data_IF_878924286894
#
_entry.id   IF_878924286894
#
_cell.length_a   1.000
_cell.length_b   1.000
_cell.length_c   1.000
_cell.angle_alpha   90.00
_cell.angle_beta   90.00
_cell.angle_gamma   90.00
#
_symmetry.space_group_name_H-M   'P 1'
#
loop_
_entity.id
_entity.type
_entity.pdbx_description
1 polymer ?
#
# COMPACT_ATOMS: atom_id res chain seq x y z
N UNK A 1 5.23 -17.89 -1.84
CA UNK A 1 4.80 -17.33 -2.65
C UNK A 1 4.78 -15.77 -1.53
N UNK A 2 5.57 -14.75 -2.15
CA UNK A 2 5.71 -13.06 -1.44
C UNK A 2 4.52 -12.47 -0.62
N UNK A 3 3.45 -12.72 -1.63
CA UNK A 3 1.54 -11.73 -1.14
C UNK A 3 1.23 -13.02 0.15
N UNK A 4 1.80 -14.36 0.05
CA UNK A 4 0.88 -15.58 1.19
C UNK A 4 1.84 -14.65 2.41
N UNK A 5 3.06 -14.78 2.35
CA UNK A 5 3.68 -14.40 3.35
C UNK A 5 3.55 -13.08 3.68
N UNK A 6 3.13 -12.16 3.02
CA UNK A 6 2.69 -10.84 3.51
C UNK A 6 1.14 -10.67 4.08
N UNK A 7 0.48 -11.40 3.48
CA UNK A 7 -0.75 -12.24 4.02
C UNK A 7 -0.98 -12.23 5.45
N UNK A 8 0.03 -13.60 5.82
CA UNK A 8 0.29 -14.32 7.18
C UNK A 8 0.68 -13.31 8.04
N UNK A 9 1.56 -12.32 7.50
CA UNK A 9 1.98 -11.16 8.76
C UNK A 9 0.84 -10.82 9.01
N UNK A 10 0.15 -10.05 8.01
CA UNK A 10 -1.13 -9.35 8.18
C UNK A 10 -2.18 -9.86 9.11
N UNK A 11 -2.78 -11.47 8.84
CA UNK A 11 -3.36 -12.01 10.04
C UNK A 11 -2.80 -12.51 11.10
N UNK A 12 -1.47 -12.63 11.32
CA UNK A 12 -1.09 -12.85 12.88
C UNK A 12 -0.81 -10.65 13.64
N UNK A 13 -0.79 -9.86 12.41
CA UNK A 13 -1.48 -8.97 13.26
C UNK A 13 -2.91 -8.13 13.85
N UNK A 14 -3.67 -9.05 13.45
CA UNK A 14 -5.33 -9.30 13.12
C UNK A 14 -5.70 -8.36 12.37
N UNK A 15 -5.41 -9.07 11.26
CA UNK A 15 -5.71 -8.08 9.96
C UNK A 15 -6.48 -7.16 9.90
N UNK A 16 -5.66 -6.16 9.98
CA UNK A 16 -5.71 -4.23 10.22
C UNK A 16 -6.31 -4.36 8.92
N UNK A 17 -6.28 -4.62 7.84
CA UNK A 17 -6.47 -4.21 6.16
C UNK A 17 -7.82 -4.84 6.19
N UNK A 18 -8.62 -5.62 6.66
CA UNK A 18 -10.09 -5.85 6.81
C UNK A 18 -11.08 -5.12 7.68
N UNK A 19 -9.98 -4.30 8.95
CA UNK A 19 -11.08 -3.44 9.63
C UNK A 19 -11.10 -2.10 8.78
N UNK A 20 -10.63 -1.36 7.98
CA UNK A 20 -10.55 -0.31 7.35
C UNK A 20 -11.18 -0.41 5.82
N UNK A 21 -11.73 0.73 5.33
CA UNK A 21 -11.88 0.91 3.90
C UNK A 21 -10.48 1.42 3.47
N UNK A 22 -9.88 0.65 2.42
CA UNK A 22 -8.80 1.23 1.94
C UNK A 22 -9.45 1.37 0.20
N UNK A 23 -8.57 2.65 -0.28
CA UNK A 23 -8.78 2.98 -1.95
C UNK A 23 -7.33 2.47 -2.06
N UNK A 24 -6.86 1.36 -3.20
CA UNK A 24 -5.76 1.36 -4.06
C UNK A 24 -5.26 1.67 -5.15
N UNK A 25 -4.26 2.25 -5.22
CA UNK A 25 -3.59 3.19 -5.93
C UNK A 25 -2.13 2.49 -6.80
N UNK A 26 -2.51 1.90 -8.33
CA UNK A 26 -1.20 1.88 -8.84
C UNK A 26 -0.91 2.77 -10.24
N UNK A 27 -0.28 2.64 -11.07
CA UNK A 27 0.50 3.40 -12.22
C UNK A 27 1.50 3.51 -12.18
N UNK A 28 2.04 3.79 -13.37
CA UNK A 28 3.87 4.53 -13.93
C UNK A 28 3.58 5.35 -13.08
N UNK A 29 2.97 6.74 -13.36
CA UNK A 29 3.12 8.38 -12.78
C UNK A 29 1.93 8.36 -12.13
N UNK A 30 1.96 9.85 -11.49
CA UNK A 30 1.11 10.43 -10.64
C UNK A 30 0.41 9.71 -9.46
N UNK A 31 0.70 8.43 -9.05
CA UNK A 31 0.35 7.81 -7.90
C UNK A 31 0.33 8.18 -6.83
N UNK A 32 0.87 9.17 -6.58
CA UNK A 32 1.37 9.63 -5.20
C UNK A 32 0.94 10.99 -5.33
N UNK A 33 0.48 11.87 -6.53
CA UNK A 33 -0.45 13.32 -6.42
C UNK A 33 -1.72 12.78 -6.39
N UNK A 34 -1.88 11.51 -6.87
CA UNK A 34 -3.86 10.90 -6.91
C UNK A 34 -4.16 10.83 -5.03
N UNK A 35 -2.89 9.75 -4.79
CA UNK A 35 -3.39 9.54 -3.58
C UNK A 35 -3.22 10.54 -2.67
N UNK A 36 -2.70 11.94 -2.74
CA UNK A 36 -2.16 12.56 -2.04
C UNK A 36 -3.76 13.79 -2.35
N UNK A 37 -4.83 14.37 -3.11
CA UNK A 37 -5.99 14.64 -3.72
C UNK A 37 -6.76 13.90 -3.12
N UNK A 38 -6.83 12.29 -2.76
CA UNK A 38 -7.42 11.70 -2.03
C UNK A 38 -7.53 11.33 -0.77
N UNK A 39 -6.82 11.88 -0.43
CA UNK A 39 -6.31 11.96 1.20
C UNK A 39 -6.31 13.32 1.87
N UNK A 40 -7.06 14.60 0.93
CA UNK A 40 -7.27 15.72 1.11
C UNK A 40 -8.69 15.58 0.95
N UNK A 41 -8.98 14.95 0.14
CA UNK A 41 -11.01 14.93 -0.29
C UNK A 41 -11.48 14.59 0.84
N UNK A 42 -10.68 12.86 1.35
CA UNK A 42 -11.31 12.68 2.56
C UNK A 42 -11.76 13.32 3.64
N UNK A 43 -10.46 14.22 4.15
CA UNK A 43 -9.86 15.09 5.09
C UNK A 43 -11.00 16.04 4.97
N UNK A 44 -11.43 16.46 4.00
CA UNK A 44 -12.41 17.68 3.83
C UNK A 44 -13.67 17.12 3.98
N UNK A 45 -13.96 16.23 3.86
CA UNK A 45 -15.31 15.25 3.80
C UNK A 45 -15.58 14.92 5.46
N UNK A 46 -14.65 14.93 6.51
CA UNK A 46 -14.92 14.53 7.50
C UNK A 46 -14.26 13.05 8.26
N UNK A 47 -13.41 12.51 7.31
CA UNK A 47 -13.09 11.45 7.73
C UNK A 47 -11.88 11.29 8.21
N UNK A 48 -11.49 10.68 8.78
CA UNK A 48 -9.80 10.74 9.35
C UNK A 48 -9.23 9.38 8.29
N UNK A 49 -8.31 10.19 7.66
CA UNK A 49 -7.47 9.25 6.39
C UNK A 49 -6.31 9.32 6.87
N UNK A 50 -6.00 8.04 6.75
CA UNK A 50 -4.52 7.04 6.41
C UNK A 50 -3.92 7.15 4.86
N UNK A 51 -2.88 7.73 5.13
CA UNK A 51 -2.10 7.86 3.53
C UNK A 51 -0.89 7.15 3.82
N UNK A 52 -0.79 5.62 2.81
CA UNK A 52 0.70 5.29 3.24
C UNK A 52 1.52 5.78 1.12
N UNK A 53 2.66 6.50 1.65
CA UNK A 53 3.14 6.27 -0.12
C UNK A 53 4.32 6.22 -0.43
N UNK A 54 5.29 5.57 -1.15
CA UNK A 54 6.59 5.44 -1.82
C UNK A 54 6.98 6.53 -2.97
N UNK A 55 8.02 6.44 -3.64
CA UNK A 55 9.44 6.76 -1.64
C UNK A 55 9.04 7.90 -0.99
N UNK A 56 9.77 7.85 -0.08
CA UNK A 56 10.05 9.33 0.70
C UNK A 56 11.07 10.13 0.10
N UNK A 57 11.02 11.40 0.55
CA UNK A 57 12.06 12.29 -0.16
C UNK A 57 12.85 12.53 0.83
N UNK A 58 13.00 12.67 1.93
CA UNK A 58 13.70 13.41 3.40
C UNK A 58 13.63 12.56 4.77
N UNK A 59 12.12 12.12 4.54
CA UNK A 59 12.07 11.29 6.07
C UNK A 59 11.19 10.24 5.94
N UNK A 60 11.71 8.89 6.32
CA UNK A 60 11.08 7.92 6.10
C UNK A 60 9.24 7.80 6.63
N UNK A 61 9.29 8.85 7.46
CA UNK A 61 7.67 8.86 8.04
C UNK A 61 6.97 9.58 7.48
N UNK A 62 7.06 10.31 5.93
CA UNK A 62 6.45 10.85 5.00
C UNK A 62 5.61 9.79 4.38
N UNK A 63 6.05 8.75 4.36
CA UNK A 63 5.35 7.51 3.85
C UNK A 63 4.68 6.95 4.98
N UNK A 64 4.15 7.27 5.76
CA UNK A 64 3.08 6.95 7.15
C UNK A 64 2.23 8.64 6.80
N UNK A 65 1.46 9.21 6.88
CA UNK A 65 0.43 10.19 6.99
C UNK A 65 -0.68 9.97 7.36
N UNK A 66 -1.42 10.44 8.57
CA UNK A 66 -3.13 10.49 9.13
C UNK A 66 -3.26 11.91 8.83
N UNK A 67 -4.48 12.33 8.24
CA UNK A 67 -4.92 13.88 8.19
C UNK A 67 -3.68 14.77 7.55
N UNK A 68 -2.82 14.38 6.11
CA UNK A 68 -1.93 14.83 5.70
C UNK A 68 -0.35 15.00 6.81
N UNK A 69 -0.50 14.88 8.15
CA UNK A 69 0.50 14.70 9.15
C UNK A 69 1.36 13.83 9.25
N UNK A 70 2.75 13.77 8.89
CA UNK A 70 3.76 12.66 9.09
C UNK A 70 3.34 12.32 10.75
N UNK A 71 3.68 10.79 10.60
CA UNK A 71 3.66 9.93 11.96
C UNK A 71 4.56 10.12 12.96
N UNK A 72 4.39 10.76 14.42
CA UNK A 72 5.56 10.87 14.99
C UNK A 72 6.72 9.61 15.14
N UNK A 73 7.78 10.11 15.46
CA UNK A 73 8.79 9.51 15.65
C UNK A 73 8.91 8.19 16.82
N UNK A 74 7.81 8.90 17.61
CA UNK A 74 7.19 7.36 18.45
C UNK A 74 6.31 6.49 18.07
N UNK A 75 5.90 7.13 17.21
CA UNK A 75 4.39 6.23 16.48
C UNK A 75 5.23 5.30 15.45
N UNK A 76 6.15 6.06 14.99
CA UNK A 76 7.41 4.75 14.06
C UNK A 76 8.18 3.89 14.57
N UNK A 77 8.34 4.52 16.16
CA UNK A 77 9.00 3.77 16.81
C UNK A 77 8.26 2.32 17.36
N UNK A 78 7.38 2.64 18.01
CA UNK A 78 6.34 1.84 18.56
C UNK A 78 6.12 0.88 17.16
N UNK A 79 5.54 0.91 15.80
CA UNK A 79 5.39 0.24 14.67
C UNK A 79 6.24 -0.40 14.22
N UNK A 80 7.54 -0.06 14.58
CA UNK A 80 8.85 -0.66 14.08
C UNK A 80 9.27 -1.66 14.95
N UNK A 81 9.07 -1.30 16.33
CA UNK A 81 9.19 -2.60 17.06
C UNK A 81 8.28 -3.80 17.30
N UNK A 82 7.15 -3.56 17.00
CA UNK A 82 6.18 -4.74 17.03
C UNK A 82 6.48 -5.44 15.55
N UNK A 83 6.65 -4.67 14.46
CA UNK A 83 7.11 -5.81 13.47
C UNK A 83 8.17 -6.51 13.77
N UNK A 84 9.23 -5.58 14.06
CA UNK A 84 10.64 -6.57 14.58
C UNK A 84 10.21 -7.52 15.12
N UNK A 85 9.46 -7.62 16.10
CA UNK A 85 9.46 -8.88 16.96
C UNK A 85 8.32 -9.80 16.22
N UNK A 86 7.41 -9.52 15.41
CA UNK A 86 6.77 -10.38 14.72
C UNK A 86 7.99 -11.12 13.37
N UNK A 87 8.63 -10.45 12.68
CA UNK A 87 10.02 -10.92 11.82
C UNK A 87 10.66 -12.03 12.82
N UNK A 88 11.56 -11.57 14.04
CA UNK A 88 12.23 -12.21 14.70
C UNK A 88 11.59 -13.82 14.52
N UNK A 89 10.25 -13.67 15.58
CA UNK A 89 9.42 -14.90 15.73
C UNK A 89 8.64 -16.06 14.22
N UNK A 90 8.81 -15.21 13.18
CA UNK A 90 9.00 -15.78 11.99
C UNK A 90 10.47 -16.34 11.24
N UNK A 91 11.10 -15.57 11.32
CA UNK A 91 12.29 -16.27 11.23
C UNK A 91 12.56 -17.26 12.70
N UNK A 92 12.75 -17.59 13.60
CA UNK A 92 12.64 -18.63 14.43
C UNK A 92 12.01 -19.52 14.30
N UNK A 93 10.77 -19.37 13.67
CA UNK A 93 9.84 -20.63 13.14
C UNK A 93 10.25 -21.21 11.81
N UNK A 94 11.52 -20.75 11.10
CA UNK A 94 12.08 -21.36 10.14
C UNK A 94 11.26 -20.92 8.72
N UNK A 95 10.77 -19.27 8.97
CA UNK A 95 10.27 -18.72 7.64
C UNK A 95 11.48 -17.30 7.20
N UNK A 96 10.63 -16.74 6.51
CA UNK A 96 11.62 -15.84 5.93
C UNK A 96 11.17 -14.41 6.51
N UNK A 97 12.50 -13.43 6.90
CA UNK A 97 12.21 -12.06 7.42
C UNK A 97 11.36 -11.12 6.03
N UNK A 98 10.23 -9.93 6.39
CA UNK A 98 9.80 -9.68 5.60
C UNK A 98 11.03 -8.83 4.72
N UNK A 99 10.63 -8.57 3.56
CA UNK A 99 11.55 -7.55 2.89
C UNK A 99 11.47 -6.00 3.30
N UNK A 100 12.19 -5.22 2.58
CA UNK A 100 12.23 -3.33 3.49
C UNK A 100 10.92 -3.22 2.98
N UNK A 101 10.60 -3.57 2.04
CA UNK A 101 9.25 -2.80 1.10
C UNK A 101 7.90 -3.59 2.43
N UNK A 102 7.76 -4.68 2.48
CA UNK A 102 6.90 -5.48 2.88
C UNK A 102 6.45 -5.10 4.58
N UNK A 103 8.27 -4.91 5.10
CA UNK A 103 8.05 -4.34 6.49
C UNK A 103 7.92 -3.03 6.44
N UNK A 104 8.06 -2.05 5.86
CA UNK A 104 7.33 -0.97 5.82
C UNK A 104 5.56 -1.05 6.13
N UNK A 105 5.12 -1.62 4.75
CA UNK A 105 3.56 -1.54 4.73
C UNK A 105 3.13 -2.27 5.60
N UNK A 106 3.86 -3.08 6.32
CA UNK A 106 3.39 -4.00 7.81
C UNK A 106 3.16 -2.80 8.47
N UNK A 107 4.25 -1.92 8.81
CA UNK A 107 4.43 -0.93 10.01
C UNK A 107 3.00 0.06 9.65
N UNK A 108 2.70 0.70 8.13
CA UNK A 108 1.83 1.21 7.48
C UNK A 108 0.81 0.91 8.21
N UNK A 109 -0.15 -0.62 8.45
CA UNK A 109 -1.11 -1.24 8.63
C UNK A 109 -0.93 -1.15 9.93
N UNK A 110 -0.17 -1.18 11.10
CA UNK A 110 0.22 -1.40 12.38
C UNK A 110 -0.60 0.26 12.86
N UNK A 111 0.08 1.21 12.31
CA UNK A 111 0.01 2.87 12.49
C UNK A 111 -1.36 3.13 12.44
N UNK A 112 -2.09 2.80 11.24
CA UNK A 112 -3.10 2.83 10.85
C UNK A 112 -4.38 2.31 11.71
N UNK A 113 -4.44 1.36 12.01
CA UNK A 113 -4.97 0.39 13.07
C UNK A 113 -5.16 1.07 14.06
N UNK A 114 -3.84 1.72 14.88
CA UNK A 114 -3.83 1.96 16.40
C UNK A 114 -4.50 3.24 16.32
N UNK A 115 -3.81 4.05 14.75
CA UNK A 115 -4.80 5.60 15.17
C UNK A 115 -6.16 5.45 14.80
N UNK A 116 -7.14 4.82 14.71
CA UNK A 116 -7.82 3.83 14.29
C UNK A 116 -8.60 4.97 12.96
N UNK A 117 -8.65 5.21 12.46
CA UNK A 117 -8.86 5.66 10.92
C UNK A 117 -9.50 5.18 10.14
N UNK A 118 -10.29 5.79 9.74
CA UNK A 118 -12.33 5.73 9.07
C UNK A 118 -11.08 4.93 7.43
N UNK A 119 -10.41 5.53 6.38
CA UNK A 119 -9.81 4.91 5.23
C UNK A 119 -8.90 5.50 5.10
N UNK A 120 -8.30 4.09 4.15
CA UNK A 120 -6.73 4.64 4.60
C UNK A 120 -6.45 4.42 2.40
N UNK A 121 -5.74 5.50 1.74
CA UNK A 121 -4.92 5.40 0.43
C UNK A 121 -3.78 5.03 0.52
N UNK A 122 -3.82 3.56 0.22
CA UNK A 122 -2.86 2.71 0.06
C UNK A 122 -1.81 2.82 -1.44
N UNK A 123 -0.73 3.23 -1.66
CA UNK A 123 0.15 3.20 -3.02
C UNK A 123 0.93 2.11 -3.23
N UNK A 124 0.47 1.46 -4.05
CA UNK A 124 1.68 -0.04 -4.54
C UNK A 124 3.28 0.95 -4.54
N UNK A 125 4.23 0.58 -4.18
CA UNK A 125 5.13 0.48 -4.48
C UNK A 125 5.80 0.43 -5.84
N UNK A 126 5.42 -0.81 -6.29
CA UNK A 126 6.04 -1.84 -7.95
C UNK A 126 5.37 -2.69 -8.78
N UNK A 127 4.76 -2.23 -9.47
CA UNK A 127 3.74 -2.63 -10.94
C UNK A 127 2.30 -2.52 -9.78
N UNK A 128 1.66 -3.94 -9.58
CA UNK A 128 0.60 -3.99 -8.42
C UNK A 128 0.64 -5.72 -8.19
N UNK A 129 0.67 -6.21 -9.06
CA UNK A 129 0.33 -7.83 -8.90
C UNK A 129 0.89 -8.31 -7.73
N UNK A 130 2.02 -8.63 -7.81
CA UNK A 130 3.14 -8.77 -7.01
C UNK A 130 3.96 -7.90 -5.69
N UNK A 131 3.42 -6.66 -5.54
CA UNK A 131 3.23 -5.92 -5.12
C UNK A 131 2.98 -6.31 -3.23
N UNK A 132 3.37 -5.60 -2.39
CA UNK A 132 3.32 -6.16 -1.13
C UNK A 132 2.02 -5.78 -0.51
N UNK A 133 1.52 -4.38 -0.98
CA UNK A 133 0.48 -3.82 -0.68
C UNK A 133 -1.10 -4.96 -1.58
N UNK A 134 -0.95 -5.66 -2.50
CA UNK A 134 -1.91 -6.08 -3.03
C UNK A 134 -2.25 -7.51 -2.20
N UNK A 135 -1.56 -7.72 -1.07
CA UNK A 135 -1.85 -8.95 -0.06
C UNK A 135 -3.41 -8.11 0.74
N UNK A 136 -4.21 -7.38 0.62
CA UNK A 136 -4.92 -6.95 1.23
C UNK A 136 -5.95 -7.74 0.24
N UNK A 137 -7.33 -8.09 0.99
CA UNK A 137 -8.40 -8.62 0.29
C UNK A 137 -9.55 -8.12 -0.48
N UNK A 138 -10.21 -7.13 0.11
CA UNK A 138 -10.94 -6.09 -0.39
C UNK A 138 -11.06 -4.69 -0.41
N UNK A 139 -10.16 -3.76 -1.10
CA UNK A 139 -10.48 -2.58 -0.86
C UNK A 139 -11.91 -2.25 -1.63
N UNK A 140 -11.91 -1.03 -0.87
CA UNK A 140 -13.38 0.22 -1.77
C UNK A 140 -13.26 0.22 -2.81
N UNK A 141 -12.14 0.35 -3.31
CA UNK A 141 -12.01 0.90 -4.87
C UNK A 141 -10.27 0.48 -5.21
N UNK A 142 -10.24 0.42 -6.24
CA UNK A 142 -9.12 0.65 -6.72
C UNK A 142 -8.82 1.45 -8.11
N UNK A 143 -7.38 2.06 -7.92
CA UNK A 143 -7.27 3.34 -9.22
C UNK A 143 -5.90 2.74 -9.67
N UNK A 144 -6.07 3.25 -10.97
CA UNK A 144 -4.89 3.00 -11.93
C UNK A 144 -4.77 4.03 -12.57
N UNK A 145 -4.09 5.00 -12.27
CA UNK A 145 -3.06 6.01 -13.26
C UNK A 145 -2.66 5.71 -13.86
N UNK A 146 -2.18 6.70 -14.88
CA UNK A 146 -1.37 6.41 -16.30
C UNK A 146 -0.81 4.98 -16.20
N UNK A 147 -0.48 4.39 -17.55
CA UNK A 147 0.49 3.75 -17.96
C UNK A 147 1.43 4.16 -18.73
N UNK A 148 2.44 3.70 -18.47
CA UNK A 148 3.66 4.21 -19.59
C UNK A 148 4.70 3.16 -19.10
N UNK A 149 5.85 3.36 -20.45
CA UNK A 149 6.74 2.26 -19.87
C UNK A 149 7.77 2.17 -18.81
N UNK A 150 8.43 1.97 -17.71
CA UNK A 150 8.80 2.12 -16.47
C UNK A 150 9.41 0.53 -15.74
N UNK A 151 10.22 0.46 -15.51
CA UNK A 151 10.92 -0.36 -14.86
C UNK A 151 10.64 -1.88 -16.11
N UNK A 152 11.33 -1.72 -16.79
CA UNK A 152 10.73 -3.09 -17.82
C UNK A 152 11.52 -4.19 -17.27
N UNK A 153 12.76 -3.93 -16.66
CA UNK A 153 13.37 -5.13 -16.14
C UNK A 153 12.74 -6.22 -15.56
N UNK A 154 11.71 -5.48 -14.51
CA UNK A 154 10.24 -6.37 -13.81
C UNK A 154 9.48 -6.10 -14.37
N UNK A 155 8.64 -5.21 -14.91
CA UNK A 155 7.20 -5.06 -15.07
C UNK A 155 6.90 -5.88 -16.70
N UNK A 156 8.34 -6.09 -17.51
CA UNK A 156 8.12 -6.23 -18.75
C UNK A 156 8.51 -5.22 -19.90
N UNK A 157 8.55 -5.38 -21.09
CA UNK A 157 9.08 -4.41 -21.86
C UNK A 157 7.54 -3.65 -23.17
N UNK A 158 6.47 -3.74 -22.73
CA UNK A 158 5.60 -3.58 -23.45
C UNK A 158 4.28 -2.84 -22.64
N UNK A 159 3.73 -1.90 -22.91
CA UNK A 159 2.96 -1.84 -22.16
C UNK A 159 1.42 -2.63 -21.77
N UNK A 160 1.19 -3.35 -22.51
CA UNK A 160 0.11 -4.73 -22.12
C UNK A 160 0.68 -5.41 -20.68
N UNK A 161 2.21 -5.70 -20.89
CA UNK A 161 2.46 -6.62 -19.87
C UNK A 161 2.72 -5.86 -18.53
N UNK A 162 3.07 -4.28 -18.54
CA UNK A 162 3.04 -3.13 -17.68
C UNK A 162 1.68 -3.43 -17.01
N UNK A 163 0.36 -3.03 -17.93
CA UNK A 163 -0.47 -2.77 -17.49
C UNK A 163 -1.82 -4.33 -16.86
N UNK A 164 -1.11 -4.94 -16.87
CA UNK A 164 -0.95 -6.42 -16.67
C UNK A 164 -0.61 -6.52 -15.48
N UNK A 165 0.59 -6.17 -15.21
CA UNK A 165 1.04 -6.23 -13.39
C UNK A 165 0.27 -5.17 -12.52
N UNK A 166 0.06 -4.16 -13.36
CA UNK A 166 -1.10 -3.24 -12.72
C UNK A 166 -2.19 -3.44 -12.40
N UNK A 167 -2.66 -4.09 -13.18
CA UNK A 167 -4.28 -4.38 -13.33
C UNK A 167 -4.68 -5.78 -11.83
N UNK A 168 -3.53 -5.83 -11.82
CA UNK A 168 -3.28 -7.59 -10.84
C UNK A 168 -3.85 -7.10 -9.08
N UNK A 169 -4.03 -5.55 -8.79
CA UNK A 169 -4.53 -5.42 -7.73
C UNK A 169 -6.48 -5.30 -7.85
N UNK A 170 -6.68 -5.66 -9.22
CA UNK A 170 -7.82 -5.79 -9.21
C UNK A 170 -8.76 -7.18 -9.14
N UNK A 171 -9.69 -6.70 -8.32
CA UNK A 171 -10.29 -7.54 -6.97
C UNK A 171 -11.93 -7.78 -7.39
N UNK A 172 -12.04 -9.23 -7.50
CA UNK A 172 -13.34 -9.26 -8.15
C UNK A 172 -15.03 -8.71 -7.08
N UNK A 173 -15.87 -8.19 -7.55
CA UNK A 173 -16.99 -7.02 -7.15
C UNK A 173 -16.42 -5.54 -6.81
N UNK A 174 -14.94 -5.46 -6.77
CA UNK A 174 -14.09 -3.95 -6.35
C UNK A 174 -14.27 -3.01 -7.78
N UNK A 175 -14.72 -1.72 -7.49
CA UNK A 175 -14.68 -0.88 -8.49
C UNK A 175 -13.54 -0.23 -8.86
N UNK A 176 -13.21 -0.27 -10.18
CA UNK A 176 -12.13 0.19 -10.70
C UNK A 176 -12.10 1.47 -11.39
N UNK A 177 -11.49 2.48 -11.47
CA UNK A 177 -11.00 3.78 -12.00
C UNK A 177 -9.89 3.80 -12.49
N UNK A 178 -9.87 4.21 -13.67
CA UNK A 178 -8.60 4.20 -14.65
C UNK A 178 -9.53 5.47 -15.78
N UNK A 179 -8.14 5.95 -16.38
CA UNK A 179 -7.72 6.99 -17.40
C UNK A 179 -8.37 6.24 -18.86
N UNK A 180 -9.56 6.20 -19.15
CA UNK A 180 -9.55 6.00 -20.41
C UNK A 180 -9.38 5.96 -21.57
N UNK A 181 -8.40 7.57 -21.77
CA UNK A 181 -7.99 8.16 -22.94
C UNK A 181 -6.93 7.44 -23.41
N UNK A 182 -6.26 6.74 -23.36
CA UNK A 182 -4.69 6.14 -23.49
C UNK A 182 -5.63 4.95 -24.33
N UNK A 183 -5.41 5.50 -25.81
CA UNK A 183 -5.83 4.47 -26.52
C UNK A 183 -4.31 3.75 -27.07
N UNK A 184 -4.28 2.88 -26.20
CA UNK A 184 -3.08 1.46 -26.63
C UNK A 184 -3.67 0.27 -25.98
#
# INVERSE_FOLDING_TARGET
NKLEHTRKCLDLLGSPDKKRKIIHVAGTNGKGSVCAFLSTMLEEGGYKCGLFTSPHLIKINERFQINEEMVSDEAFLRAFLKIKALADELVEAGDYHPTYFEFLFLMGMVIFDEADVDLLVLETGLGGRLDATNSIVSPLACVITSISLDHVEYLGDTIEKIAGEKAGIIKPGVPVIFDGNQEE
#
